data_IF_547352671737
#
_entry.id   IF_547352671737
#
_cell.length_a   1.000
_cell.length_b   1.000
_cell.length_c   1.000
_cell.angle_alpha   90.00
_cell.angle_beta   90.00
_cell.angle_gamma   90.00
#
_symmetry.space_group_name_H-M   'P 1'
#
loop_
_entity.id
_entity.type
_entity.pdbx_description
1 polymer ?
#
# COMPACT_ATOMS: atom_id res chain seq x y z
N UNK A 1 -6.03 12.79 6.76
CA UNK A 1 -6.85 12.48 5.35
C UNK A 1 -6.45 12.93 3.73
N UNK A 2 -4.91 14.04 4.03
CA UNK A 2 -4.35 13.83 2.73
C UNK A 2 -3.42 12.97 2.02
N UNK A 3 -3.28 11.56 2.81
CA UNK A 3 -2.67 10.25 2.21
C UNK A 3 -3.77 9.14 2.27
N UNK A 4 -4.75 9.37 2.40
CA UNK A 4 -5.87 8.21 1.99
C UNK A 4 -7.00 8.47 1.00
N UNK A 5 -6.74 7.42 -0.05
CA UNK A 5 -7.42 7.79 -0.37
C UNK A 5 -9.05 6.60 -0.19
N UNK A 6 -9.99 7.37 0.08
CA UNK A 6 -11.15 7.44 -0.02
C UNK A 6 -12.29 6.64 -0.66
N UNK A 7 -12.89 5.70 0.15
CA UNK A 7 -13.42 4.41 -1.11
C UNK A 7 -14.86 4.72 -0.26
N UNK A 8 -16.00 5.58 -1.45
CA UNK A 8 -17.05 5.70 -0.88
C UNK A 8 -18.10 4.07 -1.83
N UNK A 9 -19.25 4.13 -1.27
CA UNK A 9 -20.30 3.24 -2.25
C UNK A 9 -19.75 3.09 -3.72
N UNK A 10 -20.66 4.07 -4.54
CA UNK A 10 -20.38 4.57 -5.70
C UNK A 10 -18.71 5.51 -6.51
N UNK A 11 -18.25 5.83 -5.13
CA UNK A 11 -17.23 7.10 -5.63
C UNK A 11 -15.85 6.55 -4.78
N UNK A 12 -14.99 6.73 -5.78
CA UNK A 12 -14.04 6.80 -5.07
C UNK A 12 -13.09 8.62 -5.19
N UNK A 13 -12.75 8.55 -3.78
CA UNK A 13 -12.12 10.20 -3.45
C UNK A 13 -10.94 10.17 -3.74
N UNK A 14 -9.93 11.62 -3.59
CA UNK A 14 -8.43 11.75 -3.19
C UNK A 14 -7.69 10.87 -3.84
N UNK A 15 -8.02 10.45 -5.52
CA UNK A 15 -7.37 9.72 -5.92
C UNK A 15 -5.93 10.28 -6.61
N UNK A 16 -5.70 11.59 -6.93
CA UNK A 16 -4.58 12.26 -7.60
C UNK A 16 -3.48 12.60 -6.11
N UNK A 17 -2.08 12.14 -6.37
CA UNK A 17 -1.58 12.64 -5.66
C UNK A 17 -1.30 14.38 -5.50
N UNK A 18 -1.25 14.75 -4.23
CA UNK A 18 -1.03 15.82 -3.93
C UNK A 18 0.14 16.23 -3.36
N UNK A 19 0.67 15.96 -3.07
CA UNK A 19 2.18 16.11 -2.14
C UNK A 19 3.23 16.48 -3.14
N UNK A 20 3.03 17.83 -4.01
CA UNK A 20 4.52 18.61 -4.52
C UNK A 20 4.16 19.73 -3.97
N UNK A 21 5.06 20.74 -4.48
CA UNK A 21 5.30 22.02 -3.98
C UNK A 21 4.50 23.08 -4.01
N UNK A 22 3.44 24.11 -3.86
CA UNK A 22 3.08 24.72 -3.78
C UNK A 22 1.30 24.33 -3.85
N UNK A 23 0.89 23.23 -3.61
CA UNK A 23 0.27 22.47 -3.62
C UNK A 23 -0.85 23.48 -1.91
N UNK A 24 -0.33 23.35 -1.02
CA UNK A 24 -0.82 23.79 0.26
C UNK A 24 -0.27 24.90 0.41
N UNK A 25 -0.93 25.93 1.17
CA UNK A 25 -0.30 27.07 1.20
C UNK A 25 0.56 27.15 3.29
N UNK A 26 1.51 27.60 3.36
CA UNK A 26 2.45 27.41 4.05
C UNK A 26 3.10 25.81 4.65
N UNK A 27 2.82 24.88 3.68
CA UNK A 27 3.51 23.26 3.54
C UNK A 27 4.63 23.53 2.46
N UNK A 28 5.90 22.66 3.02
CA UNK A 28 6.87 22.77 1.72
C UNK A 28 7.04 21.01 1.39
N UNK A 29 6.70 21.00 -0.01
CA UNK A 29 6.51 19.48 -0.38
C UNK A 29 7.73 19.54 -1.27
N UNK A 30 8.82 20.27 -1.47
CA UNK A 30 9.74 19.92 -2.02
C UNK A 30 10.40 18.82 -1.87
N UNK A 31 11.23 17.90 -3.16
CA UNK A 31 11.64 16.75 -3.18
C UNK A 31 12.83 16.86 -2.20
N UNK A 32 13.12 16.34 -1.04
CA UNK A 32 14.32 16.20 -0.67
C UNK A 32 15.15 14.76 -0.59
N UNK A 33 16.09 14.27 -0.90
CA UNK A 33 16.83 12.50 -0.44
C UNK A 33 16.73 12.63 0.39
N UNK A 34 16.80 13.55 1.95
CA UNK A 34 16.62 12.87 3.14
C UNK A 34 15.53 12.38 3.44
N UNK A 35 14.57 13.60 3.40
CA UNK A 35 12.92 13.61 3.84
C UNK A 35 12.98 11.92 2.92
N UNK A 36 13.34 11.86 1.77
CA UNK A 36 12.92 10.48 1.39
C UNK A 36 12.85 9.13 1.83
N UNK A 37 14.68 8.91 2.16
CA UNK A 37 15.74 8.48 3.08
C UNK A 37 14.89 7.88 4.62
N UNK A 38 14.22 9.05 5.29
CA UNK A 38 14.01 8.99 6.76
C UNK A 38 12.20 8.13 6.57
N UNK A 39 11.53 8.09 4.82
CA UNK A 39 10.17 8.46 4.79
C UNK A 39 10.19 6.24 4.47
N UNK A 40 11.27 6.73 3.48
CA UNK A 40 11.14 5.04 2.63
C UNK A 40 11.68 3.94 3.21
N UNK A 41 10.70 2.85 3.58
CA UNK A 41 11.27 1.66 4.25
C UNK A 41 10.60 0.57 3.63
N UNK A 42 10.95 -0.33 3.31
CA UNK A 42 10.85 -2.16 2.85
C UNK A 42 10.83 -2.73 4.18
N UNK A 43 9.78 -3.92 3.84
CA UNK A 43 9.20 -4.72 5.00
C UNK A 43 8.95 -6.14 4.84
N UNK A 44 9.55 -6.99 5.07
CA UNK A 44 9.47 -8.12 4.42
C UNK A 44 8.02 -8.90 4.99
N UNK A 45 6.75 -9.32 4.48
CA UNK A 45 6.01 -10.26 5.32
C UNK A 45 6.32 -11.85 4.94
N UNK A 46 6.75 -12.17 3.90
CA UNK A 46 6.96 -13.12 3.49
C UNK A 46 7.99 -13.57 2.97
N UNK A 47 9.12 -14.30 2.50
CA UNK A 47 10.60 -14.75 1.54
C UNK A 47 10.73 -15.75 1.70
N UNK A 48 10.38 -16.79 0.84
CA UNK A 48 10.30 -17.81 0.43
C UNK A 48 10.96 -17.63 -1.50
N UNK A 49 11.54 -18.94 -1.15
CA UNK A 49 12.62 -19.10 -2.47
C UNK A 49 11.47 -18.42 -4.06
N UNK A 50 9.75 -18.79 -4.42
CA UNK A 50 9.27 -18.75 -5.13
C UNK A 50 8.38 -17.79 -4.82
N UNK A 51 8.37 -17.47 -3.60
CA UNK A 51 6.86 -16.17 -3.10
C UNK A 51 7.30 -15.25 -2.18
N UNK A 52 7.61 -14.50 -2.40
CA UNK A 52 7.59 -13.08 -2.01
C UNK A 52 6.74 -11.97 -1.63
N UNK A 53 6.63 -11.73 -0.67
CA UNK A 53 5.72 -10.93 0.12
C UNK A 53 6.11 -9.49 0.47
N UNK A 54 6.21 -8.57 0.57
CA UNK A 54 6.97 -6.99 1.03
C UNK A 54 5.99 -6.02 0.90
N UNK A 55 6.23 -4.38 1.65
CA UNK A 55 5.49 -3.29 1.94
C UNK A 55 6.62 -2.75 1.38
N UNK A 56 6.18 -1.43 0.39
CA UNK A 56 7.20 -0.55 0.25
C UNK A 56 6.10 0.73 0.74
N UNK A 57 6.72 1.27 1.69
CA UNK A 57 6.14 2.28 2.63
C UNK A 57 7.30 4.06 2.29
N UNK A 58 6.15 4.54 2.13
CA UNK A 58 6.88 6.39 1.58
C UNK A 58 7.34 6.35 0.42
N UNK A 59 6.98 5.94 -0.64
CA UNK A 59 6.86 5.44 -2.11
C UNK A 59 5.99 6.44 -2.78
N UNK A 60 6.03 7.22 -3.86
CA UNK A 60 4.84 7.46 -4.46
C UNK A 60 4.45 6.46 -5.78
N UNK A 61 2.95 6.63 -6.27
CA UNK A 61 2.24 5.21 -6.90
C UNK A 61 3.41 5.18 -8.82
N UNK A 62 3.73 6.55 -8.88
CA UNK A 62 4.89 6.34 -10.05
C UNK A 62 5.81 5.49 -10.00
N UNK A 63 6.82 5.53 -9.14
CA UNK A 63 7.77 4.49 -8.65
C UNK A 63 7.49 3.33 -8.51
N UNK A 64 6.63 2.76 -7.32
CA UNK A 64 6.26 1.67 -7.53
C UNK A 64 5.25 1.08 -8.74
N UNK A 65 4.51 1.76 -9.10
CA UNK A 65 4.00 0.99 -10.88
C UNK A 65 5.02 1.12 -12.26
N UNK A 66 6.38 2.01 -11.51
CA UNK A 66 7.44 1.73 -12.54
C UNK A 66 7.95 0.25 -12.09
N UNK A 67 8.36 -0.06 -10.83
CA UNK A 67 8.87 -1.41 -10.73
C UNK A 67 7.85 -2.34 -11.00
N UNK A 68 6.47 -2.05 -10.57
CA UNK A 68 5.32 -3.05 -11.62
C UNK A 68 5.76 -3.62 -12.78
N UNK A 69 5.95 -2.28 -13.46
CA UNK A 69 5.68 -2.80 -14.65
C UNK A 69 7.33 -3.05 -15.20
N UNK A 70 8.43 -2.97 -14.63
CA UNK A 70 9.42 -3.93 -15.33
C UNK A 70 9.40 -5.30 -14.64
N UNK A 71 8.96 -5.54 -13.63
CA UNK A 71 8.44 -6.85 -13.20
C UNK A 71 7.74 -7.76 -13.99
N UNK A 72 7.12 -7.07 -14.31
CA UNK A 72 5.76 -7.68 -15.41
C UNK A 72 6.53 -7.95 -16.85
N UNK A 73 7.15 -6.81 -17.88
CA UNK A 73 7.37 -6.91 -18.63
C UNK A 73 8.84 -7.29 -19.04
N UNK A 74 9.64 -7.50 -17.86
CA UNK A 74 11.31 -7.65 -18.36
C UNK A 74 11.89 -8.68 -17.61
N UNK A 75 10.49 -9.06 -16.85
CA UNK A 75 10.64 -10.69 -16.12
C UNK A 75 9.05 -11.49 -15.89
N UNK A 76 8.92 -12.65 -15.99
CA UNK A 76 7.84 -13.28 -15.72
C UNK A 76 7.04 -13.80 -14.48
N UNK A 77 6.51 -12.88 -14.03
CA UNK A 77 5.96 -13.58 -12.49
C UNK A 77 4.31 -13.28 -12.46
N UNK A 78 4.03 -14.06 -11.68
CA UNK A 78 2.31 -14.02 -11.51
C UNK A 78 2.03 -13.59 -9.93
N UNK A 79 0.75 -12.87 -9.59
CA UNK A 79 0.79 -12.60 -7.94
C UNK A 79 -0.53 -12.65 -7.55
N UNK A 80 -1.08 -13.27 -6.66
CA UNK A 80 -2.37 -14.10 -5.70
C UNK A 80 -2.58 -13.34 -4.34
N UNK A 81 -3.50 -12.86 -3.97
CA UNK A 81 -3.57 -12.28 -2.74
C UNK A 81 -4.70 -13.47 -1.81
N UNK A 82 -4.81 -13.43 -0.47
CA UNK A 82 -5.41 -14.07 0.27
C UNK A 82 -6.24 -13.29 1.34
N UNK A 83 -7.47 -13.71 2.51
CA UNK A 83 -8.50 -13.53 2.64
C UNK A 83 -8.15 -12.71 4.40
N UNK A 84 -9.43 -11.96 5.17
CA UNK A 84 -8.74 -10.66 5.47
C UNK A 84 -9.87 -10.77 7.08
N UNK A 85 -10.97 -11.38 7.26
CA UNK A 85 -11.57 -11.14 8.40
C UNK A 85 -11.70 -12.07 9.29
N UNK A 86 -11.29 -11.69 10.14
CA UNK A 86 -11.18 -12.48 12.01
C UNK A 86 -12.42 -11.90 13.50
N UNK A 87 -12.94 -12.81 14.06
CA UNK A 87 -13.72 -12.33 14.31
C UNK A 87 -13.30 -12.68 16.11
N UNK A 88 -13.19 -11.72 17.29
CA UNK A 88 -12.84 -11.74 18.61
C UNK A 88 -14.02 -10.93 19.39
N UNK A 89 -13.63 -11.36 21.16
CA UNK A 89 -14.66 -11.07 21.87
C UNK A 89 -14.70 -9.81 22.21
N UNK A 90 -15.68 -9.23 22.70
CA UNK A 90 -15.71 -7.88 23.30
C UNK A 90 -15.58 -7.88 24.52
N UNK A 91 -14.69 -7.16 24.91
CA UNK A 91 -13.79 -7.35 26.12
C UNK A 91 -14.88 -6.42 27.23
N UNK A 92 -14.79 -6.84 28.54
CA UNK A 92 -15.71 -6.27 29.61
C UNK A 92 -15.34 -4.51 29.66
N UNK A 93 -14.27 -4.43 29.68
CA UNK A 93 -13.60 -3.18 29.66
C UNK A 93 -14.25 -2.22 28.39
N UNK A 94 -14.51 -2.73 27.66
CA UNK A 94 -14.64 -1.85 26.23
C UNK A 94 -16.34 -1.78 26.19
N UNK A 95 -16.97 -2.75 27.23
CA UNK A 95 -18.37 -2.88 27.11
C UNK A 95 -19.11 -1.91 28.30
N UNK A 96 -18.12 -1.34 29.14
CA UNK A 96 -18.30 -0.14 30.31
C UNK A 96 -18.05 1.11 29.79
N UNK A 97 -17.08 0.76 28.45
CA UNK A 97 -17.20 2.84 28.41
C UNK A 97 -18.29 3.20 27.79
N UNK A 98 -18.34 4.47 28.44
CA UNK A 98 -19.60 5.21 27.69
C UNK A 98 -19.39 6.04 26.40
N UNK A 99 -19.94 6.15 25.37
CA UNK A 99 -19.19 5.99 23.63
C UNK A 99 -18.80 5.30 22.93
N UNK A 100 -18.07 3.70 23.40
CA UNK A 100 -17.74 2.54 22.82
C UNK A 100 -18.45 1.86 21.46
N UNK A 101 -19.37 1.91 21.76
CA UNK A 101 -20.44 1.81 20.44
C UNK A 101 -20.69 0.06 21.10
N UNK A 102 -19.95 -0.52 21.48
CA UNK A 102 -20.23 -1.63 22.21
C UNK A 102 -20.88 -2.54 24.02
N UNK A 103 -21.77 -1.30 24.46
CA UNK A 103 -22.29 -0.99 25.45
C UNK A 103 -23.20 -2.18 25.95
N UNK A 104 -22.78 -2.57 27.55
CA UNK A 104 -23.65 -3.89 27.75
C UNK A 104 -23.25 -5.08 26.85
N UNK A 105 -22.76 -5.21 25.11
CA UNK A 105 -22.32 -6.35 24.41
C UNK A 105 -21.10 -7.01 24.74
N UNK A 106 -21.03 -7.52 26.57
CA UNK A 106 -19.45 -8.00 27.07
C UNK A 106 -19.63 -9.75 26.63
N UNK A 107 -18.65 -10.39 25.69
CA UNK A 107 -18.49 -11.43 25.56
C UNK A 107 -19.27 -12.01 24.15
N UNK A 108 -20.05 -10.64 23.52
CA UNK A 108 -20.64 -11.02 22.03
C UNK A 108 -19.06 -10.48 20.95
N UNK A 109 -19.54 -11.59 19.58
CA UNK A 109 -17.95 -11.07 18.86
C UNK A 109 -18.50 -10.19 18.21
N UNK A 110 -17.38 -9.09 18.27
CA UNK A 110 -16.84 -8.09 17.72
C UNK A 110 -16.35 -8.31 16.23
N UNK A 111 -16.31 -7.77 14.92
CA UNK A 111 -15.24 -7.73 14.04
C UNK A 111 -14.41 -6.78 14.30
N UNK A 112 -13.35 -7.39 14.36
CA UNK A 112 -11.78 -6.28 14.55
C UNK A 112 -11.64 -6.90 13.05
N UNK A 113 -10.76 -5.69 12.97
CA UNK A 113 -9.57 -5.46 11.61
C UNK A 113 -8.00 -6.25 12.34
N UNK A 114 -7.85 -7.11 11.83
CA UNK A 114 -7.03 -8.18 12.23
C UNK A 114 -5.97 -7.94 11.48
N UNK A 115 -6.23 -7.81 10.25
CA UNK A 115 -4.85 -7.04 9.25
C UNK A 115 -5.65 -6.82 8.37
N UNK A 116 -5.31 -5.16 7.81
CA UNK A 116 -5.47 -4.16 6.90
C UNK A 116 -5.10 -4.71 5.52
N UNK A 117 -3.92 -5.41 5.16
CA UNK A 117 -2.95 -5.96 4.10
C UNK A 117 -3.85 -7.02 3.44
N UNK A 118 -4.82 -7.65 4.14
CA UNK A 118 -5.74 -8.77 2.85
C UNK A 118 -6.94 -7.90 2.61
N UNK A 119 -6.93 -6.70 2.55
CA UNK A 119 -8.75 -6.13 2.36
C UNK A 119 -8.63 -5.75 0.75
N UNK A 120 -9.31 -6.93 0.06
CA UNK A 120 -9.17 -6.83 -1.47
C UNK A 120 -10.46 -5.36 -1.69
N UNK A 121 -10.66 -4.98 -0.74
CA UNK A 121 -11.92 -3.97 -0.55
C UNK A 121 -12.95 -4.45 -1.28
N UNK A 122 -13.64 -5.12 -1.37
CA UNK A 122 -14.73 -5.57 -1.98
C UNK A 122 -15.95 -4.69 -1.92
N UNK A 123 -15.82 -3.74 -1.15
CA UNK A 123 -17.49 -2.65 -0.60
C UNK A 123 -18.34 -3.55 -0.31
N UNK A 124 -18.10 -4.96 -0.39
CA UNK A 124 -19.09 -5.45 0.79
C UNK A 124 -20.05 -4.71 1.97
N UNK A 125 -18.99 -4.11 3.02
CA UNK A 125 -19.84 -3.30 3.84
C UNK A 125 -20.43 -2.22 3.96
N UNK A 126 -20.12 -1.73 2.78
CA UNK A 126 -21.05 -0.45 2.25
C UNK A 126 -22.24 -1.15 1.32
N UNK A 127 -23.10 -2.23 0.98
CA UNK A 127 -23.83 -2.43 0.89
C UNK A 127 -24.89 -3.08 1.94
N UNK A 128 -24.61 -3.15 3.18
CA UNK A 128 -25.63 -3.33 4.17
C UNK A 128 -26.17 -2.35 4.93
N UNK A 129 -26.97 -1.51 5.20
CA UNK A 129 -27.41 -0.45 6.16
C UNK A 129 -26.97 -0.40 7.35
N UNK A 130 -26.66 -1.71 7.93
CA UNK A 130 -26.62 -1.94 9.36
C UNK A 130 -25.42 -1.33 9.85
N UNK A 131 -23.94 -1.21 8.62
CA UNK A 131 -22.90 -0.57 8.41
C UNK A 131 -22.42 0.67 7.82
N UNK A 132 -23.58 1.61 7.56
CA UNK A 132 -23.71 3.24 7.53
C UNK A 132 -23.48 4.04 8.77
N UNK A 133 -22.15 4.68 8.42
CA UNK A 133 -21.98 5.44 9.70
C UNK A 133 -20.69 4.75 10.41
N UNK A 134 -21.08 3.55 10.48
CA UNK A 134 -19.95 2.20 11.43
C UNK A 134 -18.39 1.98 10.92
N UNK A 135 -18.68 1.92 9.46
CA UNK A 135 -17.62 1.53 8.65
C UNK A 135 -16.93 2.64 7.44
N UNK A 136 -15.28 2.87 7.57
CA UNK A 136 -14.97 3.76 6.72
C UNK A 136 -14.31 3.00 5.82
N UNK A 137 -13.74 2.89 4.36
CA UNK A 137 -13.14 2.31 4.14
C UNK A 137 -11.78 3.34 3.25
N UNK A 138 -10.53 2.88 3.40
CA UNK A 138 -9.50 4.24 2.39
C UNK A 138 -8.41 3.20 1.79
N UNK A 139 -7.67 3.75 1.59
CA UNK A 139 -6.23 3.28 1.34
C UNK A 139 -4.98 4.15 1.75
N UNK A 140 -3.84 3.21 2.00
CA UNK A 140 -3.04 4.66 2.48
C UNK A 140 -2.35 4.57 1.30
N UNK A 141 -1.64 5.72 0.96
CA UNK A 141 -1.37 6.39 -0.82
C UNK A 141 0.30 6.12 -0.94
N UNK A 142 0.92 5.98 0.09
CA UNK A 142 2.34 5.98 0.28
C UNK A 142 2.77 4.25 1.08
N UNK A 143 1.63 3.36 0.69
CA UNK A 143 2.20 2.24 1.07
C UNK A 143 1.68 1.24 0.87
N UNK A 144 2.63 0.36 -0.27
CA UNK A 144 2.51 -0.07 -1.44
C UNK A 144 2.47 -1.75 -0.98
N UNK A 145 2.31 -2.66 -1.46
CA UNK A 145 2.07 -4.22 -1.08
C UNK A 145 2.37 -4.68 -2.34
N UNK A 146 3.81 -5.53 -2.46
CA UNK A 146 4.39 -6.74 -3.37
C UNK A 146 4.12 -7.56 -3.00
N UNK A 147 3.38 -8.40 -3.96
CA UNK A 147 3.65 -10.59 -3.94
C UNK A 147 4.03 -10.48 -5.19
N UNK A 148 5.33 -11.38 -4.98
CA UNK A 148 6.03 -11.96 -6.42
C UNK A 148 5.72 -13.46 -6.52
N UNK A 149 5.32 -13.92 -6.88
CA UNK A 149 5.53 -15.18 -7.58
C UNK A 149 6.63 -15.68 -8.38
N UNK A 150 8.02 -16.62 -8.18
CA UNK A 150 8.59 -16.74 -9.37
C UNK A 150 8.45 -18.08 -9.94
N UNK A 151 8.47 -18.06 -11.35
CA UNK A 151 8.25 -19.74 -12.27
C UNK A 151 9.29 -20.44 -11.83
N UNK A 152 10.48 -19.93 -10.44
CA UNK A 152 11.09 -21.33 -10.18
C UNK A 152 12.66 -21.44 -11.04
N UNK A 153 12.85 -19.99 -11.63
CA UNK A 153 14.07 -19.80 -12.39
C UNK A 153 14.90 -18.91 -11.86
N UNK A 154 14.73 -18.15 -10.56
CA UNK A 154 14.87 -17.45 -9.93
C UNK A 154 13.94 -16.99 -8.37
N UNK A 155 15.25 -16.53 -7.19
CA UNK A 155 14.31 -16.26 -6.18
C UNK A 155 13.43 -14.83 -6.18
N UNK A 156 12.82 -14.87 -5.43
CA UNK A 156 11.49 -14.20 -5.82
C UNK A 156 11.81 -12.83 -5.03
N UNK A 157 12.91 -12.56 -4.18
CA UNK A 157 13.35 -11.27 -3.67
C UNK A 157 14.32 -10.68 -4.53
N UNK A 158 15.38 -11.36 -5.44
CA UNK A 158 15.99 -11.19 -6.38
C UNK A 158 15.37 -11.01 -7.50
N UNK A 159 14.10 -11.35 -8.15
CA UNK A 159 13.32 -10.24 -9.04
C UNK A 159 13.19 -8.91 -8.80
N UNK A 160 12.98 -8.64 -7.34
CA UNK A 160 12.49 -7.30 -7.00
C UNK A 160 14.14 -6.10 -7.28
N UNK A 161 15.08 -7.11 -6.95
CA UNK A 161 16.39 -5.90 -6.80
C UNK A 161 17.00 -5.93 -8.30
N UNK A 162 16.93 -7.27 -9.01
CA UNK A 162 17.17 -6.59 -10.37
C UNK A 162 15.68 -5.63 -11.10
N UNK A 163 14.70 -5.61 -10.73
CA UNK A 163 13.68 -4.57 -11.14
C UNK A 163 14.55 -3.37 -10.91
N UNK A 164 14.96 -3.17 -9.21
CA UNK A 164 15.94 -1.83 -9.26
C UNK A 164 16.53 -1.21 -10.01
N UNK A 165 17.60 -2.49 -9.92
CA UNK A 165 18.73 -2.18 -10.86
C UNK A 165 18.52 -1.88 -12.20
N UNK A 166 17.52 -2.46 -13.36
CA UNK A 166 17.02 -2.14 -14.61
C UNK A 166 16.25 -0.60 -14.46
N UNK A 167 15.81 -0.58 -13.42
CA UNK A 167 14.88 1.08 -13.38
C UNK A 167 16.84 2.31 -13.08
N UNK A 168 17.66 2.22 -12.37
CA UNK A 168 18.94 2.81 -12.17
C UNK A 168 19.86 2.52 -13.47
N UNK A 169 19.79 1.63 -14.02
CA UNK A 169 20.46 1.76 -15.40
C UNK A 169 19.65 2.22 -16.51
N UNK A 170 19.00 2.12 -16.88
CA UNK A 170 18.08 2.98 -17.61
C UNK A 170 18.18 4.93 -17.18
N UNK A 171 17.92 5.01 -15.82
CA UNK A 171 18.17 6.22 -15.81
C UNK A 171 19.39 6.48 -15.93
N UNK A 172 20.49 6.37 -15.63
CA UNK A 172 21.91 6.32 -16.26
C UNK A 172 22.28 6.25 -17.73
N UNK A 173 21.73 5.64 -18.16
CA UNK A 173 21.76 5.82 -20.04
C UNK A 173 21.22 6.77 -20.05
N UNK A 174 20.04 7.31 -19.99
CA UNK A 174 19.43 8.46 -19.88
C UNK A 174 20.08 9.62 -19.31
N UNK A 175 20.46 9.98 -18.48
CA UNK A 175 21.66 10.69 -18.06
C UNK A 175 22.83 11.01 -19.25
N UNK A 176 23.15 9.92 -19.22
CA UNK A 176 24.83 9.96 -20.25
C UNK A 176 23.95 10.25 -21.50
N UNK A 177 22.81 10.06 -22.24
CA UNK A 177 22.51 10.30 -23.52
C UNK A 177 22.06 12.13 -23.64
N UNK A 178 21.37 12.86 -22.19
CA UNK A 178 21.09 13.73 -22.38
C UNK A 178 22.61 14.67 -22.21
N UNK A 179 23.81 14.31 -21.36
CA UNK A 179 25.23 14.95 -21.54
C UNK A 179 25.57 14.74 -22.73
N UNK A 180 25.68 13.87 -23.92
CA UNK A 180 26.47 13.89 -24.94
C UNK A 180 25.44 14.83 -25.76
N UNK A 181 24.11 15.14 -25.61
CA UNK A 181 23.34 16.25 -26.69
C UNK A 181 23.87 17.66 -26.53
N UNK A 182 24.62 18.17 -25.46
CA UNK A 182 24.73 19.11 -24.86
C UNK A 182 26.45 19.38 -25.01
N UNK A 183 27.04 18.44 -25.64
CA UNK A 183 28.66 18.38 -26.25
C UNK A 183 29.02 18.56 -27.35
#
# INVERSE_FOLDING_TARGET
MKQTVGINKETVSNVSSTDFPGHFPGEDHAFSIDRFKSAFSVQFHRNEPNDASFSLVGIDASLANAFRRILIAEIPTLAIEDGVIGLEKISREEASRAGSGYEGHAGELKAVVKDTMKDTVSREALRHPEFEGKVKLGRRRDHFIFSIESTGQWDSDELFLEAVKHMKLKCKKLEQQVINMVQ
#
